data_IF_516490862466
#
_entry.id   IF_516490862466
#
_cell.length_a   1.000
_cell.length_b   1.000
_cell.length_c   1.000
_cell.angle_alpha   90.00
_cell.angle_beta   90.00
_cell.angle_gamma   90.00
#
_symmetry.space_group_name_H-M   'P 1'
#
loop_
_entity.id
_entity.type
_entity.pdbx_description
1 polymer ?
#
# COMPACT_ATOMS: atom_id res chain seq x y z
N UNK A 1 39.56 -73.96 22.73
CA UNK A 1 38.29 -72.87 23.09
C UNK A 1 39.00 -71.47 23.32
N UNK A 2 38.83 -70.99 22.40
CA UNK A 2 37.47 -70.03 22.13
C UNK A 2 37.27 -69.37 23.10
N UNK A 3 37.05 -68.03 22.75
CA UNK A 3 36.14 -66.61 23.25
C UNK A 3 35.83 -65.95 24.53
N UNK A 4 37.14 -65.04 24.39
CA UNK A 4 36.69 -63.40 24.61
C UNK A 4 35.22 -63.08 24.04
N UNK A 5 34.55 -62.73 25.44
CA UNK A 5 33.50 -61.98 25.03
C UNK A 5 32.43 -61.91 26.05
N UNK A 6 32.25 -60.86 27.28
CA UNK A 6 31.50 -60.02 27.45
C UNK A 6 31.81 -58.95 28.07
N UNK A 7 32.79 -57.94 27.40
CA UNK A 7 32.26 -56.23 27.77
C UNK A 7 31.27 -55.86 27.21
N UNK A 8 31.10 -56.35 26.46
CA UNK A 8 29.70 -56.06 24.88
C UNK A 8 28.24 -55.69 25.74
N UNK A 9 27.94 -55.85 27.02
CA UNK A 9 26.61 -55.64 27.50
C UNK A 9 26.62 -53.88 28.04
N UNK A 10 27.62 -53.20 28.66
CA UNK A 10 27.67 -51.67 28.89
C UNK A 10 27.66 -50.72 28.25
N UNK A 11 27.94 -51.11 26.88
CA UNK A 11 28.33 -49.85 25.82
C UNK A 11 26.89 -50.14 25.09
N UNK A 12 25.93 -50.87 25.00
CA UNK A 12 24.97 -50.84 24.11
C UNK A 12 23.51 -50.07 24.86
N UNK A 13 23.80 -49.58 25.97
CA UNK A 13 23.04 -48.38 26.40
C UNK A 13 23.00 -46.85 26.20
N UNK A 14 24.19 -46.21 26.07
CA UNK A 14 24.83 -45.59 26.05
C UNK A 14 25.16 -44.98 24.88
N UNK A 15 24.82 -45.39 23.50
CA UNK A 15 24.88 -45.44 22.76
C UNK A 15 23.58 -44.99 21.39
N UNK A 16 22.46 -45.48 22.02
CA UNK A 16 21.70 -45.70 21.75
C UNK A 16 20.55 -44.51 22.05
N UNK A 17 21.06 -43.39 23.23
CA UNK A 17 20.49 -41.48 23.41
C UNK A 17 21.31 -40.41 22.55
N UNK A 18 22.68 -40.92 21.58
CA UNK A 18 23.23 -39.90 21.20
C UNK A 18 22.58 -40.23 19.68
N UNK A 19 22.41 -41.21 18.95
CA UNK A 19 21.80 -41.28 17.69
C UNK A 19 20.40 -40.76 17.34
N UNK A 20 19.42 -40.45 18.33
CA UNK A 20 18.25 -40.31 18.05
C UNK A 20 18.29 -38.20 18.63
N UNK A 21 19.22 -37.43 19.10
CA UNK A 21 19.56 -36.09 18.75
C UNK A 21 20.02 -35.75 17.79
N UNK A 22 20.33 -36.46 16.51
CA UNK A 22 21.08 -36.06 15.50
C UNK A 22 20.39 -36.19 14.35
N UNK A 23 19.03 -36.53 13.88
CA UNK A 23 18.32 -37.03 13.04
C UNK A 23 16.86 -36.01 12.91
N UNK A 24 16.54 -34.99 13.51
CA UNK A 24 15.91 -33.72 13.52
C UNK A 24 16.42 -33.07 13.72
N UNK A 25 17.44 -32.38 12.82
CA UNK A 25 17.80 -30.83 12.16
C UNK A 25 18.56 -31.18 11.47
N UNK A 26 17.64 -32.07 10.55
CA UNK A 26 17.85 -31.40 8.89
C UNK A 26 17.08 -30.32 8.84
N UNK A 27 17.61 -29.46 8.77
CA UNK A 27 17.19 -27.90 8.26
C UNK A 27 16.44 -28.01 7.03
N UNK A 28 15.56 -28.20 6.96
CA UNK A 28 14.77 -28.17 5.49
C UNK A 28 15.07 -26.66 5.53
N UNK A 29 16.14 -26.01 4.86
CA UNK A 29 16.11 -24.66 3.97
C UNK A 29 15.31 -25.47 2.66
N UNK A 30 14.24 -25.17 3.13
CA UNK A 30 13.31 -24.77 1.80
C UNK A 30 14.22 -23.29 1.62
N UNK A 31 14.74 -23.24 0.54
CA UNK A 31 15.24 -22.22 -0.03
C UNK A 31 13.74 -21.51 -0.47
N UNK A 32 13.05 -20.99 -0.02
CA UNK A 32 12.22 -19.92 -0.53
C UNK A 32 12.92 -19.35 -1.62
N UNK A 33 12.79 -19.25 -2.98
CA UNK A 33 13.00 -19.19 -4.19
C UNK A 33 12.00 -17.67 -3.59
N UNK A 34 12.93 -17.51 -3.65
CA UNK A 34 12.82 -15.19 -3.92
C UNK A 34 12.74 -15.45 -5.45
N UNK A 35 11.21 -15.81 -5.69
CA UNK A 35 11.28 -14.73 -7.08
C UNK A 35 11.46 -13.76 -7.16
N UNK A 36 12.15 -13.48 -7.89
CA UNK A 36 12.64 -12.04 -8.42
C UNK A 36 11.24 -11.50 -8.82
N UNK A 37 10.42 -10.91 -7.64
CA UNK A 37 9.82 -9.76 -7.89
C UNK A 37 10.78 -8.68 -8.68
N UNK A 38 10.47 -8.07 -9.61
CA UNK A 38 11.08 -6.82 -10.35
C UNK A 38 11.50 -6.11 -8.80
N UNK A 39 13.45 -6.10 -8.65
CA UNK A 39 13.58 -5.52 -7.70
C UNK A 39 12.80 -4.87 -7.43
N UNK A 40 12.47 -5.00 -6.17
CA UNK A 40 11.43 -4.12 -4.71
C UNK A 40 12.15 -2.67 -5.39
N UNK A 41 11.73 -1.60 -5.90
CA UNK A 41 12.27 -0.22 -6.53
C UNK A 41 12.62 0.88 -6.21
N UNK A 42 12.79 0.31 -4.20
CA UNK A 42 13.18 0.93 -2.78
C UNK A 42 14.39 0.13 -2.65
N UNK A 43 14.99 -1.06 -3.30
CA UNK A 43 16.51 -1.92 -2.94
C UNK A 43 17.14 -1.47 -4.13
N UNK A 44 16.86 -0.77 -5.12
CA UNK A 44 17.60 -0.44 -6.73
C UNK A 44 17.91 0.97 -6.19
N UNK A 45 17.43 1.62 -5.08
CA UNK A 45 17.26 3.03 -4.77
C UNK A 45 18.36 3.29 -3.66
N UNK A 46 18.38 1.85 -2.66
CA UNK A 46 18.93 1.56 -1.30
C UNK A 46 20.38 1.40 -2.01
N UNK A 47 20.36 0.38 -2.93
CA UNK A 47 21.87 -0.38 -3.20
C UNK A 47 22.12 0.63 -4.86
N UNK A 48 21.92 1.87 -4.69
CA UNK A 48 22.51 2.84 -5.71
C UNK A 48 23.68 3.23 -5.60
N UNK A 49 24.75 3.33 -6.42
CA UNK A 49 26.24 3.91 -6.41
C UNK A 49 25.90 5.63 -5.67
N UNK A 50 26.71 5.34 -4.82
CA UNK A 50 27.19 7.17 -4.17
C UNK A 50 28.64 7.83 -4.87
N UNK A 51 29.14 7.11 -5.66
CA UNK A 51 30.16 7.34 -6.44
C UNK A 51 29.64 8.06 -8.08
N UNK A 52 30.39 9.30 -8.04
CA UNK A 52 30.25 9.83 -9.66
C UNK A 52 31.52 10.64 -9.71
N UNK A 53 32.16 10.31 -11.35
CA UNK A 53 33.29 10.71 -11.58
C UNK A 53 34.59 10.72 -10.71
N UNK A 54 34.27 9.54 -9.64
CA UNK A 54 35.66 9.28 -9.05
C UNK A 54 35.73 9.44 -7.49
N UNK A 55 34.67 10.60 -7.10
CA UNK A 55 33.83 11.24 -6.47
C UNK A 55 32.84 10.50 -5.63
N UNK A 56 33.42 10.62 -4.05
CA UNK A 56 32.41 9.66 -3.24
C UNK A 56 31.54 10.68 -2.55
N UNK A 57 30.01 10.37 -2.88
CA UNK A 57 29.16 11.05 -2.02
C UNK A 57 28.18 10.63 -0.78
N UNK A 58 28.88 9.93 -0.49
CA UNK A 58 27.98 8.76 0.79
C UNK A 58 27.90 9.42 1.59
N UNK A 59 28.22 10.69 2.43
CA UNK A 59 28.35 11.41 3.41
C UNK A 59 27.11 12.52 3.40
N UNK A 60 26.88 12.92 1.93
CA UNK A 60 26.03 14.21 1.90
C UNK A 60 24.99 13.58 0.36
N UNK A 61 24.81 12.02 0.24
CA UNK A 61 23.85 11.71 -0.68
C UNK A 61 23.32 10.17 -0.67
N UNK A 62 22.15 10.05 -0.68
CA UNK A 62 21.53 9.13 -0.55
C UNK A 62 20.78 9.00 -1.93
N UNK A 63 20.84 8.18 -2.33
CA UNK A 63 19.58 8.29 -3.73
C UNK A 63 18.18 8.13 -3.46
N UNK A 64 18.17 6.99 -2.86
CA UNK A 64 16.75 7.37 -2.10
C UNK A 64 15.65 8.26 -1.45
N UNK A 65 17.14 9.16 -0.57
CA UNK A 65 16.36 10.13 0.04
C UNK A 65 16.13 11.46 -1.25
N UNK A 66 16.60 11.55 -1.67
CA UNK A 66 17.20 12.70 -2.59
C UNK A 66 16.22 12.32 -3.89
N UNK A 67 16.14 11.25 -4.47
CA UNK A 67 14.76 10.54 -5.06
C UNK A 67 13.15 11.18 -4.32
N UNK A 68 13.25 10.97 -3.08
CA UNK A 68 12.02 11.03 -2.47
C UNK A 68 11.22 12.66 -2.09
N UNK A 69 12.94 13.29 -1.57
CA UNK A 69 12.59 14.77 -1.68
C UNK A 69 12.29 15.66 -2.65
N UNK A 70 12.05 15.53 -3.62
CA UNK A 70 12.12 16.25 -4.93
C UNK A 70 11.36 15.99 -5.91
N UNK A 71 10.43 16.11 -6.04
CA UNK A 71 9.16 15.63 -7.06
C UNK A 71 10.11 16.24 -8.56
N UNK A 72 10.73 17.32 -8.98
CA UNK A 72 11.12 17.62 -10.17
C UNK A 72 12.14 16.74 -10.58
N UNK A 73 13.17 16.15 -9.51
CA UNK A 73 14.09 15.28 -9.94
C UNK A 73 13.39 14.01 -9.73
N UNK A 74 12.52 13.34 -9.30
CA UNK A 74 11.43 12.11 -9.76
C UNK A 74 10.82 12.31 -11.14
N UNK A 75 10.44 13.53 -11.38
CA UNK A 75 9.73 13.58 -12.88
C UNK A 75 10.93 13.71 -14.24
N UNK A 76 12.00 14.32 -13.76
CA UNK A 76 13.12 14.46 -14.79
C UNK A 76 13.88 13.05 -15.02
N UNK A 77 14.04 12.23 -13.99
CA UNK A 77 14.78 11.30 -14.32
C UNK A 77 14.08 9.81 -13.82
N UNK A 78 13.36 9.63 -13.02
CA UNK A 78 12.60 8.44 -12.79
C UNK A 78 13.68 8.01 -11.42
N UNK A 79 13.17 6.71 -11.46
CA UNK A 79 14.56 5.88 -10.47
C UNK A 79 15.81 5.64 -11.41
N UNK A 80 16.71 6.28 -12.04
CA UNK A 80 17.62 6.10 -12.60
C UNK A 80 18.78 6.12 -11.81
N UNK A 81 19.50 5.42 -10.81
CA UNK A 81 20.25 6.02 -9.79
C UNK A 81 21.59 6.75 -10.47
N UNK A 82 22.12 6.21 -11.76
CA UNK A 82 23.03 7.12 -12.17
C UNK A 82 22.64 8.59 -12.70
N UNK A 83 21.36 8.64 -13.04
CA UNK A 83 21.41 10.15 -13.49
C UNK A 83 20.45 11.11 -11.83
N UNK A 84 20.46 10.24 -10.89
CA UNK A 84 19.99 10.50 -9.79
C UNK A 84 21.45 11.41 -9.02
N UNK A 85 22.43 10.76 -9.09
CA UNK A 85 23.83 10.72 -9.12
C UNK A 85 24.47 11.92 -9.35
N UNK A 86 24.05 11.69 -10.72
CA UNK A 86 24.65 12.65 -12.05
C UNK A 86 24.42 14.48 -11.20
N UNK A 87 22.98 14.38 -11.01
CA UNK A 87 21.84 15.65 -10.98
C UNK A 87 22.67 16.31 -9.82
N UNK A 88 22.72 15.19 -8.38
CA UNK A 88 23.27 16.10 -7.40
C UNK A 88 24.70 16.52 -7.27
N UNK A 89 25.46 15.44 -7.89
CA UNK A 89 26.89 16.16 -8.10
C UNK A 89 26.90 17.51 -8.95
N UNK A 90 26.57 17.60 -10.22
CA UNK A 90 27.10 18.90 -10.71
C UNK A 90 25.73 19.95 -10.40
N UNK A 91 24.08 19.73 -9.78
CA UNK A 91 23.38 20.65 -9.52
C UNK A 91 23.03 20.58 -8.48
N UNK A 92 22.35 19.99 -7.25
CA UNK A 92 21.64 19.46 -6.20
C UNK A 92 22.47 19.96 -5.43
N UNK A 93 23.99 19.77 -4.92
CA UNK A 93 24.95 20.24 -3.75
C UNK A 93 24.50 21.47 -3.75
N UNK A 94 24.92 22.23 -5.07
CA UNK A 94 25.37 23.91 -5.20
C UNK A 94 23.60 24.48 -5.09
N UNK A 95 22.20 23.77 -5.61
CA UNK A 95 21.12 24.39 -4.81
C UNK A 95 20.84 24.19 -4.01
N UNK A 96 21.85 23.86 -2.59
CA UNK A 96 21.55 23.35 -1.31
C UNK A 96 20.87 22.22 -1.35
N UNK A 97 19.95 21.09 -2.02
CA UNK A 97 19.46 20.14 -1.72
C UNK A 97 19.92 19.17 -0.89
N UNK A 98 19.40 18.70 0.34
CA UNK A 98 18.98 17.98 1.34
C UNK A 98 19.13 15.88 0.64
N UNK A 99 20.18 15.28 0.47
CA UNK A 99 20.02 14.22 -0.35
C UNK A 99 20.65 13.07 0.84
N UNK A 100 21.23 13.60 1.90
CA UNK A 100 21.28 12.36 3.12
C UNK A 100 20.24 12.16 3.68
N UNK A 101 19.32 12.52 3.54
CA UNK A 101 18.31 12.28 5.05
C UNK A 101 16.73 12.56 4.01
N UNK A 102 15.96 11.93 4.78
CA UNK A 102 14.12 12.26 3.94
C UNK A 102 14.12 13.88 4.88
N UNK A 103 13.39 14.20 4.18
CA UNK A 103 13.15 15.71 4.57
C UNK A 103 11.49 15.45 4.86
N UNK A 104 10.62 15.98 5.78
CA UNK A 104 8.87 15.67 5.97
C UNK A 104 8.55 16.06 4.75
N UNK A 105 8.21 15.47 4.12
CA UNK A 105 7.43 14.97 2.60
C UNK A 105 6.33 14.43 3.15
N UNK A 106 5.12 15.27 2.68
CA UNK A 106 3.75 14.54 2.71
C UNK A 106 3.37 13.57 1.69
N UNK A 107 4.54 13.49 1.03
CA UNK A 107 4.29 12.47 -0.34
C UNK A 107 4.97 11.27 -0.06
N UNK A 108 4.30 9.97 -0.12
CA UNK A 108 4.89 8.60 0.03
C UNK A 108 4.90 8.03 -1.78
N UNK A 109 6.36 7.86 -1.86
CA UNK A 109 6.49 7.01 -3.15
C UNK A 109 6.39 5.75 -2.98
N UNK A 110 5.42 5.03 -3.74
CA UNK A 110 5.00 3.19 -3.70
C UNK A 110 5.25 2.82 -5.00
N UNK A 111 6.00 1.38 -5.32
CA UNK A 111 5.74 0.64 -6.34
C UNK A 111 3.90 0.74 -7.18
N UNK A 112 4.41 1.36 -8.39
CA UNK A 112 2.95 1.47 -9.12
C UNK A 112 2.49 -0.20 -9.44
N UNK A 113 3.31 -1.18 -9.22
CA UNK A 113 2.79 -2.82 -9.27
C UNK A 113 3.40 -2.72 -11.21
N UNK A 114 3.92 -2.10 -11.16
CA UNK A 114 5.48 -2.48 -12.60
C UNK A 114 7.01 -1.88 -11.87
N UNK A 115 7.65 -1.99 -13.15
CA UNK A 115 8.93 -1.37 -12.57
C UNK A 115 9.06 0.38 -12.31
N UNK A 116 8.25 0.58 -12.02
CA UNK A 116 8.03 2.19 -12.17
C UNK A 116 7.68 2.22 -10.44
N UNK A 117 7.47 3.63 -9.84
CA UNK A 117 6.93 3.68 -8.97
C UNK A 117 6.03 5.63 -9.31
N UNK A 118 5.18 5.43 -8.44
CA UNK A 118 4.19 6.61 -7.71
C UNK A 118 4.09 7.10 -6.22
N UNK A 119 4.02 8.23 -7.13
CA UNK A 119 3.70 9.62 -5.76
C UNK A 119 2.76 9.89 -4.61
N UNK A 120 2.30 9.49 -3.86
CA UNK A 120 0.76 9.31 -3.15
C UNK A 120 0.45 10.46 -2.11
N UNK A 121 0.29 11.97 -2.38
CA UNK A 121 -0.12 12.49 -1.64
C UNK A 121 -0.79 12.60 -0.47
N UNK A 122 -0.63 12.15 0.63
CA UNK A 122 -1.48 11.26 1.25
C UNK A 122 -2.28 12.55 2.86
N UNK A 123 -1.57 13.55 1.96
CA UNK A 123 -2.72 14.63 2.94
C UNK A 123 -3.36 15.95 1.72
N UNK A 124 -3.18 15.18 0.63
CA UNK A 124 -4.26 15.97 -0.33
C UNK A 124 -5.89 14.97 -0.14
N UNK A 125 -6.27 15.92 0.43
CA UNK A 125 -7.92 15.27 0.71
C UNK A 125 -8.53 16.18 1.52
N UNK A 126 -9.86 16.69 1.86
CA UNK A 126 -10.19 17.51 2.97
C UNK A 126 -11.70 16.89 3.22
N UNK A 127 -12.32 18.08 4.21
CA UNK A 127 -13.77 17.59 4.69
C UNK A 127 -14.77 18.08 3.79
N UNK A 128 -14.59 18.14 2.42
CA UNK A 128 -16.02 19.08 1.77
C UNK A 128 -16.35 19.93 2.29
N UNK A 129 -16.10 20.46 3.19
CA UNK A 129 -16.65 21.84 3.81
C UNK A 129 -17.78 21.44 4.72
N UNK A 130 -17.70 20.28 5.19
CA UNK A 130 -18.64 19.49 6.74
C UNK A 130 -18.35 20.80 7.71
N UNK A 131 -19.67 20.66 8.61
CA UNK A 131 -19.15 21.41 9.97
C UNK A 131 -18.62 20.49 10.85
N UNK A 132 -18.18 20.53 12.19
CA UNK A 132 -17.47 19.56 12.95
C UNK A 132 -18.32 18.44 13.27
N UNK A 133 -19.75 19.11 13.59
CA UNK A 133 -21.30 18.63 13.77
C UNK A 133 -21.14 17.04 12.71
N UNK A 134 -21.36 17.71 11.38
CA UNK A 134 -21.35 16.62 10.14
C UNK A 134 -20.30 15.82 10.05
N UNK A 135 -19.29 16.33 10.45
CA UNK A 135 -18.01 15.52 10.19
C UNK A 135 -17.81 13.99 11.44
N UNK A 136 -17.84 14.72 12.74
CA UNK A 136 -18.71 13.58 13.83
C UNK A 136 -19.30 12.86 13.45
N UNK A 137 -20.42 12.90 13.03
CA UNK A 137 -21.32 12.04 12.40
C UNK A 137 -20.56 11.44 11.40
N UNK A 138 -20.63 11.84 10.40
CA UNK A 138 -20.04 11.01 9.01
C UNK A 138 -18.69 10.02 9.34
N UNK A 139 -18.03 10.21 10.67
CA UNK A 139 -16.56 9.56 10.81
C UNK A 139 -16.75 8.53 11.79
N UNK A 140 -18.46 9.15 12.72
CA UNK A 140 -19.03 7.85 13.36
C UNK A 140 -19.62 6.55 12.56
N UNK A 141 -19.98 7.00 11.14
CA UNK A 141 -20.18 6.13 10.54
C UNK A 141 -19.11 5.44 9.92
N UNK A 142 -18.75 5.99 9.25
CA UNK A 142 -17.34 5.42 8.86
C UNK A 142 -16.40 4.49 9.85
N UNK A 143 -16.48 4.93 11.27
CA UNK A 143 -15.37 3.52 12.15
C UNK A 143 -16.45 2.48 12.02
N UNK A 144 -17.29 2.69 12.30
CA UNK A 144 -18.38 1.50 12.39
C UNK A 144 -18.37 0.67 11.75
N UNK A 145 -18.37 1.12 9.79
CA UNK A 145 -18.31 0.20 8.42
C UNK A 145 -16.67 -0.35 8.62
N UNK A 146 -15.69 0.63 8.91
CA UNK A 146 -14.26 -0.23 8.62
C UNK A 146 -14.25 -1.04 9.62
N UNK A 147 -14.75 -0.94 10.83
CA UNK A 147 -14.65 -1.99 12.27
C UNK A 147 -15.44 -3.31 11.43
N UNK A 148 -16.73 -3.32 11.10
CA UNK A 148 -17.32 -4.38 10.13
C UNK A 148 -16.25 -4.99 9.30
N UNK A 149 -16.10 -4.13 8.03
CA UNK A 149 -14.95 -4.89 7.24
C UNK A 149 -13.50 -5.31 7.65
N UNK A 150 -12.89 -4.63 8.68
CA UNK A 150 -11.86 -5.32 10.15
C UNK A 150 -11.93 -6.91 10.23
N UNK A 151 -13.43 -7.11 10.83
CA UNK A 151 -13.87 -8.39 11.91
C UNK A 151 -14.30 -9.43 10.56
N UNK A 152 -14.69 -8.93 9.35
CA UNK A 152 -15.23 -9.38 8.09
C UNK A 152 -13.80 -10.06 7.65
N UNK A 153 -12.71 -9.48 7.42
CA UNK A 153 -11.15 -9.67 6.55
C UNK A 153 -10.43 -10.65 8.05
N UNK A 154 -11.05 -10.76 9.27
CA UNK A 154 -9.92 -10.94 10.06
C UNK A 154 -9.36 -12.73 9.77
N UNK A 155 -10.68 -13.62 9.55
CA UNK A 155 -10.61 -15.05 9.09
C UNK A 155 -10.07 -15.43 7.65
N UNK A 156 -9.39 -14.27 6.68
CA UNK A 156 -9.51 -14.54 5.10
C UNK A 156 -7.75 -14.78 5.35
N UNK A 157 -7.59 -15.50 4.80
CA UNK A 157 -6.17 -15.69 4.65
C UNK A 157 -6.01 -15.92 2.80
N UNK A 158 -5.28 -14.74 2.82
CA UNK A 158 -4.92 -14.39 0.91
C UNK A 158 -4.38 -15.13 0.30
N UNK A 159 -4.88 -15.32 -1.13
CA UNK A 159 -4.56 -16.30 -2.20
C UNK A 159 -2.68 -15.21 -2.64
N UNK A 160 -2.29 -16.28 -2.85
CA UNK A 160 -0.89 -15.71 -3.73
C UNK A 160 -1.25 -14.28 -4.58
N UNK A 161 -0.60 -13.40 -4.70
CA UNK A 161 -0.45 -12.38 -5.36
C UNK A 161 -1.74 -11.23 -4.97
N UNK A 162 -2.13 -11.61 -3.98
CA UNK A 162 -3.44 -10.58 -3.19
C UNK A 162 -3.18 -10.52 -1.84
N UNK A 163 -3.17 -9.51 -1.38
CA UNK A 163 -3.45 -9.45 -0.06
C UNK A 163 -4.57 -8.64 0.53
N UNK A 164 -4.48 -8.48 2.11
CA UNK A 164 -5.91 -7.86 2.57
C UNK A 164 -6.46 -7.04 2.58
N UNK A 165 -5.24 -5.43 2.23
CA UNK A 165 -5.62 -4.09 2.13
C UNK A 165 -6.30 -3.87 0.86
N UNK A 166 -6.27 -4.34 -0.13
CA UNK A 166 -6.97 -3.81 -1.46
C UNK A 166 -8.16 -4.83 -1.31
N UNK A 167 -8.84 -6.00 -0.65
CA UNK A 167 -10.47 -7.04 -0.44
C UNK A 167 -10.50 -5.75 -0.02
N UNK A 168 -9.98 -4.77 1.28
CA UNK A 168 -10.61 -3.79 2.40
C UNK A 168 -11.32 -2.84 1.81
N UNK A 169 -10.24 -2.50 0.66
CA UNK A 169 -10.86 -1.55 -0.11
C UNK A 169 -11.85 -1.62 -1.24
N UNK A 170 -11.43 -2.83 -2.09
CA UNK A 170 -13.11 -2.76 -2.69
C UNK A 170 -14.37 -3.16 -1.96
N UNK A 171 -14.22 -3.84 -0.49
CA UNK A 171 -15.22 -3.78 0.24
C UNK A 171 -15.58 -2.47 0.66
N UNK A 172 -14.72 -1.56 1.06
CA UNK A 172 -15.24 -0.85 1.40
C UNK A 172 -15.92 0.86 0.04
N UNK A 173 -15.00 0.73 -0.95
CA UNK A 173 -16.23 0.81 -1.64
C UNK A 173 -16.84 0.40 -2.64
N UNK A 174 -17.29 -0.83 -2.38
CA UNK A 174 -18.64 -1.19 -2.89
C UNK A 174 -20.04 -0.71 -1.35
N UNK A 175 -19.58 -0.50 -0.44
CA UNK A 175 -19.99 -0.01 0.73
C UNK A 175 -20.71 1.46 0.50
N UNK A 176 -19.98 1.92 -0.08
CA UNK A 176 -20.24 3.60 -0.62
C UNK A 176 -21.17 3.69 -1.86
N UNK A 177 -20.61 3.14 -2.74
CA UNK A 177 -21.65 2.80 -3.98
C UNK A 177 -22.92 2.16 -3.48
N UNK A 178 -23.59 1.60 -2.52
CA UNK A 178 -24.50 1.69 -2.12
C UNK A 178 -25.12 2.37 -1.76
N UNK A 179 -24.10 3.27 -0.98
CA UNK A 179 -25.03 4.84 -0.34
C UNK A 179 -25.01 5.54 -1.45
N UNK A 180 -24.39 5.41 -2.73
CA UNK A 180 -24.20 6.54 -3.61
C UNK A 180 -25.75 5.95 -4.53
N UNK A 181 -26.04 3.96 -4.67
CA UNK A 181 -27.31 3.60 -5.15
C UNK A 181 -28.56 4.26 -4.50
N UNK A 182 -28.69 4.32 -3.10
CA UNK A 182 -29.77 4.92 -2.28
C UNK A 182 -30.12 6.27 -2.01
N UNK A 183 -28.69 6.95 -2.71
CA UNK A 183 -28.85 8.79 -2.76
C UNK A 183 -29.09 9.24 -4.36
N UNK A 184 -28.92 10.61 -4.36
CA UNK A 184 -29.64 11.09 -5.66
C UNK A 184 -28.08 11.66 -5.77
N UNK A 185 -27.56 11.61 -7.19
CA UNK A 185 -26.50 12.67 -7.92
C UNK A 185 -27.13 14.37 -7.95
N UNK A 186 -25.82 14.92 -7.34
CA UNK A 186 -26.38 16.22 -7.94
C UNK A 186 -25.16 16.88 -7.39
N UNK A 187 -25.08 17.78 -8.42
CA UNK A 187 -24.06 19.04 -8.23
C UNK A 187 -24.18 20.40 -7.60
N UNK A 188 -25.25 20.37 -7.38
CA UNK A 188 -26.24 21.57 -6.46
C UNK A 188 -26.84 21.52 -4.79
N UNK A 189 -26.51 20.14 -4.46
CA UNK A 189 -27.00 20.07 -3.20
C UNK A 189 -26.52 20.63 -2.55
N UNK A 190 -26.81 20.61 -0.91
CA UNK A 190 -26.15 21.34 -0.04
C UNK A 190 -25.03 20.32 0.76
N UNK A 191 -24.59 19.10 0.63
CA UNK A 191 -24.07 18.23 1.11
C UNK A 191 -23.24 17.47 0.01
N UNK A 192 -23.71 16.97 -1.33
CA UNK A 192 -23.32 16.78 -2.55
C UNK A 192 -21.89 15.91 -2.50
N UNK A 193 -20.99 17.20 -2.10
CA UNK A 193 -19.57 16.60 -2.23
C UNK A 193 -19.12 16.37 -1.00
N UNK A 194 -19.79 16.38 0.17
CA UNK A 194 -19.24 15.78 1.86
C UNK A 194 -19.58 14.17 1.67
N UNK A 195 -19.06 13.49 2.62
CA UNK A 195 -19.23 12.18 3.14
C UNK A 195 -20.33 12.22 3.81
N UNK A 196 -20.56 12.97 4.80
CA UNK A 196 -21.76 13.33 5.35
C UNK A 196 -23.25 13.31 4.42
N UNK A 197 -23.17 13.84 3.41
CA UNK A 197 -23.72 14.24 1.65
C UNK A 197 -24.36 12.36 1.80
N UNK A 198 -23.28 11.72 1.41
CA UNK A 198 -23.62 9.99 1.27
C UNK A 198 -24.01 9.11 2.26
N UNK A 199 -23.55 9.59 3.73
CA UNK A 199 -23.69 8.83 4.50
C UNK A 199 -25.48 8.79 5.44
N UNK A 200 -25.56 10.26 5.00
CA UNK A 200 -26.57 10.99 6.16
C UNK A 200 -27.53 11.58 5.03
N UNK A 201 -27.26 12.57 4.18
CA UNK A 201 -28.27 13.34 3.56
C UNK A 201 -28.97 12.48 2.28
N UNK A 202 -28.51 11.74 1.65
CA UNK A 202 -28.65 10.74 0.43
C UNK A 202 -28.67 11.85 -0.85
N UNK A 203 -27.78 12.80 -0.57
CA UNK A 203 -27.29 13.38 -1.96
C UNK A 203 -25.54 13.19 -1.82
N UNK A 204 -25.19 13.23 -3.22
CA UNK A 204 -23.88 12.98 -3.26
C UNK A 204 -23.03 13.14 -5.02
N UNK A 205 -21.61 13.62 -5.30
CA UNK A 205 -21.14 13.66 -6.34
C UNK A 205 -20.29 12.57 -6.43
N UNK A 206 -19.14 12.92 -7.31
CA UNK A 206 -17.49 12.07 -7.12
C UNK A 206 -16.80 12.28 -6.10
N UNK A 207 -17.16 13.39 -5.70
CA UNK A 207 -16.09 14.69 -4.89
C UNK A 207 -16.69 14.13 -3.39
N UNK A 208 -18.14 13.28 -3.06
CA UNK A 208 -19.02 13.26 -1.84
C UNK A 208 -18.68 11.66 -1.56
N UNK A 209 -18.97 10.71 -2.65
CA UNK A 209 -18.15 9.39 -2.72
C UNK A 209 -17.15 9.38 -1.99
N UNK A 210 -15.76 10.05 -3.08
CA UNK A 210 -14.44 9.61 -2.37
C UNK A 210 -13.61 9.93 -0.73
N UNK A 211 -14.46 10.88 -0.79
CA UNK A 211 -14.39 11.45 0.78
C UNK A 211 -15.10 10.36 2.02
N UNK A 212 -16.38 10.13 1.30
CA UNK A 212 -16.68 8.95 1.85
C UNK A 212 -16.05 7.44 2.10
N UNK A 213 -15.78 7.21 1.04
CA UNK A 213 -14.81 6.30 0.80
C UNK A 213 -13.25 6.41 1.68
N UNK A 214 -12.57 7.69 1.45
CA UNK A 214 -11.37 7.64 1.98
C UNK A 214 -11.38 8.20 3.74
N UNK A 215 -12.68 8.63 4.40
CA UNK A 215 -12.98 8.21 6.03
C UNK A 215 -13.34 6.81 6.07
N UNK A 216 -13.56 5.91 5.19
CA UNK A 216 -13.56 4.25 5.95
C UNK A 216 -12.14 4.06 6.13
N UNK A 217 -11.49 4.39 4.85
CA UNK A 217 -9.38 3.95 4.66
C UNK A 217 -9.28 4.57 5.97
N UNK A 218 -9.29 5.70 6.36
CA UNK A 218 -8.82 6.48 7.48
C UNK A 218 -8.77 5.60 8.77
N UNK A 219 -10.03 4.88 8.83
CA UNK A 219 -10.13 3.80 10.09
C UNK A 219 -9.72 2.20 9.38
N UNK A 220 -9.54 1.65 8.51
CA UNK A 220 -9.09 0.76 8.36
C UNK A 220 -7.37 0.57 8.25
N UNK A 221 -6.80 2.08 8.06
CA UNK A 221 -5.54 2.23 8.27
C UNK A 221 -4.82 2.35 7.23
N UNK A 222 -5.24 2.66 5.86
CA UNK A 222 -5.04 2.32 4.71
C UNK A 222 -4.87 4.26 4.03
N UNK A 223 -3.45 4.43 3.57
CA UNK A 223 -3.25 5.96 3.40
C UNK A 223 -4.17 6.29 1.93
N UNK A 224 -4.30 7.28 2.07
CA UNK A 224 -4.67 7.50 0.13
C UNK A 224 -5.25 8.65 -0.11
N UNK A 225 -4.87 8.93 -1.46
CA UNK A 225 -4.77 10.95 -1.77
C UNK A 225 -6.39 11.23 -2.91
N UNK A 226 -6.82 11.86 -2.54
CA UNK A 226 -8.09 12.38 -3.36
C UNK A 226 -7.47 12.83 -4.70
N UNK A 227 -7.89 12.18 -5.91
CA UNK A 227 -7.47 12.05 -7.20
C UNK A 227 -8.58 13.02 -8.01
N UNK A 228 -8.05 14.17 -8.58
CA UNK A 228 -8.40 15.10 -9.03
C UNK A 228 -9.49 16.18 -7.98
N UNK A 229 -9.11 16.14 -6.92
CA UNK A 229 -10.04 17.20 -6.19
C UNK A 229 -10.06 18.91 -6.71
N UNK A 230 -10.94 18.97 -6.95
CA UNK A 230 -11.37 20.23 -6.58
C UNK A 230 -11.63 20.61 -8.47
N UNK A 231 -11.13 19.33 -9.29
CA UNK A 231 -11.78 19.61 -10.24
C UNK A 231 -13.07 18.65 -11.03
N UNK A 232 -13.48 19.13 -12.67
CA UNK A 232 -14.68 18.34 -12.94
C UNK A 232 -14.79 17.03 -13.22
N UNK A 233 -13.05 16.69 -13.60
CA UNK A 233 -12.80 15.16 -13.52
C UNK A 233 -13.49 14.12 -13.02
N UNK A 234 -14.00 12.69 -12.83
CA UNK A 234 -14.14 11.68 -11.82
C UNK A 234 -12.89 11.67 -10.44
N UNK A 235 -13.64 11.34 -9.84
CA UNK A 235 -12.86 11.20 -8.94
C UNK A 235 -12.57 9.92 -8.08
N UNK A 236 -11.31 9.37 -6.80
CA UNK A 236 -11.67 8.49 -6.44
C UNK A 236 -10.22 8.07 -5.66
N UNK A 237 -9.91 7.46 -4.89
CA UNK A 237 -9.17 7.43 -3.48
C UNK A 237 -7.62 6.37 -4.46
N UNK A 238 -6.28 7.24 -4.77
CA UNK A 238 -5.21 6.45 -4.76
C UNK A 238 -4.82 6.31 -3.59
N UNK A 239 -4.49 4.85 -3.19
CA UNK A 239 -4.29 4.32 -1.87
C UNK A 239 -2.86 3.61 -2.07
N UNK A 240 -2.45 3.26 -0.72
CA UNK A 240 -1.28 2.70 -0.39
C UNK A 240 -1.84 1.38 0.16
N UNK A 241 -2.00 0.01 -0.92
CA UNK A 241 -2.14 -1.41 -0.44
C UNK A 241 -1.64 -2.05 -0.60
N UNK A 242 -1.22 -3.48 0.34
CA UNK A 242 -0.55 -4.38 0.51
C UNK A 242 0.84 -4.14 0.26
N UNK A 243 1.75 -2.55 0.60
CA UNK A 243 3.13 -2.11 0.06
C UNK A 243 2.83 -1.67 -1.16
N UNK A 244 2.18 -1.63 -1.99
CA UNK A 244 2.15 -1.00 -3.31
C UNK A 244 1.50 -0.05 -3.56
N UNK A 245 1.44 0.75 -4.96
CA UNK A 245 -0.16 1.57 -5.36
C UNK A 245 -1.27 1.01 -5.73
N UNK A 246 -2.31 1.17 -4.90
CA UNK A 246 -3.64 0.88 -5.60
C UNK A 246 -5.04 1.92 -5.85
N UNK A 247 -6.27 1.51 -6.44
CA UNK A 247 -6.96 2.53 -6.19
C UNK A 247 -8.01 2.19 -5.35
N UNK A 248 -8.81 2.71 -5.20
CA UNK A 248 -10.35 2.41 -4.89
C UNK A 248 -11.61 3.59 -5.29
N UNK A 249 -12.64 3.33 -5.89
CA UNK A 249 -13.42 4.06 -5.96
C UNK A 249 -15.12 3.60 -5.67
N UNK A 250 -15.31 4.86 -4.80
CA UNK A 250 -16.72 4.17 -4.03
C UNK A 250 -18.18 4.81 -5.09
N UNK A 251 -17.87 5.40 -6.12
CA UNK A 251 -19.25 5.23 -7.03
C UNK A 251 -19.31 4.26 -7.65
N UNK A 252 -18.17 3.49 -8.28
CA UNK A 252 -17.61 2.17 -9.28
C UNK A 252 -17.64 0.98 -8.52
N UNK A 253 -17.25 1.12 -6.96
CA UNK A 253 -17.70 0.15 -5.87
C UNK A 253 -16.47 -0.95 -6.27
N UNK A 254 -15.52 -0.13 -6.88
CA UNK A 254 -14.39 -1.92 -7.16
C UNK A 254 -12.97 -0.69 -6.80
N UNK A 255 -11.93 -1.82 -6.62
CA UNK A 255 -10.29 -1.49 -6.12
C UNK A 255 -9.61 -1.80 -6.80
N UNK A 256 -8.72 -1.94 -6.79
CA UNK A 256 -7.33 -2.45 -6.99
C UNK A 256 -5.78 -2.04 -7.10
N UNK A 257 -5.15 -2.87 -7.43
CA UNK A 257 -3.81 -2.84 -7.49
C UNK A 257 -3.26 -1.73 -8.96
N UNK A 258 -2.47 -0.63 -8.65
CA UNK A 258 -1.64 -0.06 -9.49
C UNK A 258 -2.66 1.34 -9.98
N UNK A 259 -2.42 1.87 -10.81
CA UNK A 259 -3.66 2.90 -11.39
C UNK A 259 -4.70 2.85 -11.44
N UNK A 260 -5.55 3.39 -11.56
CA UNK A 260 -6.80 3.53 -11.90
C UNK A 260 -7.00 3.38 -13.09
N UNK A 261 -8.28 2.92 -13.81
CA UNK A 261 -8.85 2.80 -15.45
C UNK A 261 -8.62 4.64 -15.44
N UNK A 262 -9.27 4.90 -14.93
CA UNK A 262 -9.88 6.79 -15.02
C UNK A 262 -8.32 7.33 -15.23
N UNK A 263 -7.29 7.03 -15.21
CA UNK A 263 -5.98 7.62 -15.47
C UNK A 263 -4.79 6.58 -16.15
N UNK A 264 -5.72 5.20 -16.74
CA UNK A 264 -5.15 5.16 -18.01
C UNK A 264 -4.32 3.83 -17.24
N UNK A 265 -4.56 3.02 -16.44
CA UNK A 265 -4.38 1.51 -15.69
C UNK A 265 -4.89 0.91 -16.31
N UNK A 266 -4.29 0.08 -16.28
CA UNK A 266 -4.96 -1.68 -16.32
C UNK A 266 -5.01 -2.26 -15.72
N UNK A 267 -4.82 -1.98 -14.49
CA UNK A 267 -4.92 -3.20 -13.02
C UNK A 267 -6.29 -3.40 -13.44
N UNK A 268 -6.40 -5.52 -12.63
CA UNK A 268 -7.83 -5.65 -12.69
C UNK A 268 -8.34 -5.25 -11.47
N UNK A 269 -9.58 -4.93 -11.94
CA UNK A 269 -10.71 -4.25 -10.50
C UNK A 269 -11.18 -5.77 -9.68
N UNK A 270 -11.87 -5.27 -8.78
CA UNK A 270 -11.65 -6.14 -7.42
C UNK A 270 -13.16 -5.42 -6.56
N UNK A 271 -14.55 -6.15 -6.97
CA UNK A 271 -16.23 -5.24 -6.78
C UNK A 271 -16.29 -6.25 -5.52
N UNK A 272 -17.35 -5.09 -4.99
CA UNK A 272 -17.71 -5.86 -3.52
C UNK A 272 -18.32 -7.09 -3.86
N UNK A 273 -18.65 -7.52 -5.27
CA UNK A 273 -19.44 -9.03 -5.24
C UNK A 273 -18.17 -9.89 -5.19
N UNK A 274 -17.06 -9.79 -5.66
CA UNK A 274 -15.73 -10.45 -5.91
C UNK A 274 -15.37 -10.84 -4.01
N UNK A 275 -15.19 -9.87 -2.94
CA UNK A 275 -14.81 -10.08 -1.77
C UNK A 275 -16.23 -10.49 -1.28
N UNK A 276 -17.05 -10.29 -1.07
CA UNK A 276 -18.33 -11.15 0.00
C UNK A 276 -18.11 -12.31 0.05
N UNK A 277 -18.09 -12.63 -0.60
CA UNK A 277 -17.76 -14.34 -0.83
C UNK A 277 -16.78 -14.61 -0.05
N UNK A 278 -15.54 -13.59 -0.39
CA UNK A 278 -13.97 -14.19 0.48
C UNK A 278 -14.49 -14.29 2.19
N UNK A 279 -14.57 -12.80 2.17
CA UNK A 279 -14.96 -12.62 3.92
C UNK A 279 -16.18 -13.36 4.28
N UNK A 280 -16.76 -14.33 3.80
CA UNK A 280 -17.79 -15.15 4.31
C UNK A 280 -18.96 -14.06 4.95
N UNK A 281 -19.04 -13.22 4.01
CA UNK A 281 -20.40 -12.27 4.58
C UNK A 281 -21.62 -13.05 3.91
N UNK A 282 -22.36 -13.52 4.47
CA UNK A 282 -23.50 -14.36 3.69
C UNK A 282 -25.25 -13.39 4.47
#
# INVERSE_FOLDING_TARGET
MNKSKSVRSIIKKAVSIIIVTAFTMIMFFESTSIVSRAEDPYEILLSATTVYNGVDYSAEYDAYCYYMNYADIRAAFGMDPYALIMHYALYGRFEGRIANRLIATEEVVVPSGDDSVSVIDINKHDNGGMSAKQEQIARSKASQIATEIKKAAANYTPKKGTGVEVLECAYAAGIVQAYCNDGTYTTSGKNYRTAYGVFVAREYSSEGATRALGLILDYLGIRWEHANIGTYADQWCRVIVDGQEGFADGINGVAGYGKSSLEGGDGKEISYADVRAMFSVY
#
